data_IF_993292566789
#
_entry.id   IF_993292566789
#
_cell.length_a   1.000
_cell.length_b   1.000
_cell.length_c   1.000
_cell.angle_alpha   90.00
_cell.angle_beta   90.00
_cell.angle_gamma   90.00
#
_symmetry.space_group_name_H-M   'P 1'
#
loop_
_entity.id
_entity.type
_entity.pdbx_description
1 polymer ?
#
# COMPACT_ATOMS: atom_id res chain seq x y z
N UNK A 1 -14.73 -3.15 28.93
CA UNK A 1 -14.52 -3.11 27.59
C UNK A 1 -15.97 -3.11 26.80
N UNK A 2 -16.67 -2.49 26.76
CA UNK A 2 -18.07 -2.76 26.14
C UNK A 2 -17.58 -2.62 24.64
N UNK A 3 -17.28 -3.48 23.97
CA UNK A 3 -17.25 -3.70 22.09
C UNK A 3 -18.23 -2.90 21.44
N UNK A 4 -17.98 -2.11 20.77
CA UNK A 4 -18.73 -1.16 20.13
C UNK A 4 -19.28 -1.81 18.96
N UNK A 5 -18.58 -3.22 18.57
CA UNK A 5 -19.59 -3.84 17.42
C UNK A 5 -19.42 -5.43 17.97
N UNK A 6 -20.85 -5.74 17.35
CA UNK A 6 -20.87 -7.24 18.03
C UNK A 6 -19.72 -8.20 17.16
N UNK A 7 -19.60 -9.22 17.45
CA UNK A 7 -18.86 -10.01 16.76
C UNK A 7 -19.23 -10.31 15.13
N UNK A 8 -20.37 -10.27 14.68
CA UNK A 8 -21.41 -10.54 13.83
C UNK A 8 -20.67 -8.68 12.95
N UNK A 9 -20.74 -8.40 13.21
CA UNK A 9 -20.33 -6.94 12.48
C UNK A 9 -18.99 -6.80 12.04
N UNK A 10 -18.22 -7.42 13.13
CA UNK A 10 -16.58 -7.29 12.81
C UNK A 10 -16.70 -8.37 11.77
N UNK A 11 -17.26 -9.88 11.78
CA UNK A 11 -17.02 -10.16 11.01
C UNK A 11 -17.95 -10.16 9.69
N UNK A 12 -18.88 -9.58 9.69
CA UNK A 12 -19.39 -9.12 8.26
C UNK A 12 -18.93 -7.96 7.66
N UNK A 13 -18.03 -7.18 8.59
CA UNK A 13 -16.87 -6.35 7.83
C UNK A 13 -15.77 -6.68 7.05
N UNK A 14 -14.88 -7.80 7.93
CA UNK A 14 -13.78 -8.27 7.44
C UNK A 14 -14.23 -9.51 5.92
N UNK A 15 -15.46 -10.04 6.12
CA UNK A 15 -15.94 -10.47 4.90
C UNK A 15 -16.27 -9.40 3.65
N UNK A 16 -16.48 -8.11 4.18
CA UNK A 16 -17.11 -7.37 3.45
C UNK A 16 -15.48 -6.78 2.49
N UNK A 17 -14.66 -6.41 3.32
CA UNK A 17 -13.35 -6.27 3.16
C UNK A 17 -13.02 -6.71 2.30
N UNK A 18 -12.56 -8.02 2.26
CA UNK A 18 -12.09 -9.58 1.36
C UNK A 18 -13.06 -9.40 0.24
N UNK A 19 -14.20 -9.01 0.14
CA UNK A 19 -14.87 -9.37 -1.18
C UNK A 19 -14.55 -7.81 -2.06
N UNK A 20 -14.60 -6.72 -1.47
CA UNK A 20 -14.23 -5.53 -1.76
C UNK A 20 -12.65 -5.58 -2.35
N UNK A 21 -11.59 -5.90 -1.52
CA UNK A 21 -10.20 -6.53 -2.14
C UNK A 21 -10.51 -7.21 -3.29
N UNK A 22 -10.97 -8.64 -3.54
CA UNK A 22 -11.23 -9.00 -4.31
C UNK A 22 -12.10 -8.77 -5.87
N UNK A 23 -12.79 -8.27 -5.80
CA UNK A 23 -13.26 -7.20 -6.80
C UNK A 23 -12.55 -6.21 -7.22
N UNK A 24 -12.23 -5.31 -6.42
CA UNK A 24 -10.92 -4.95 -7.46
C UNK A 24 -9.84 -4.98 -7.78
N UNK A 25 -8.92 -6.47 -7.27
CA UNK A 25 -8.01 -7.12 -7.97
C UNK A 25 -8.40 -7.83 -9.16
N UNK A 26 -9.90 -8.31 -9.43
CA UNK A 26 -10.36 -9.29 -10.21
C UNK A 26 -10.73 -8.02 -11.29
N UNK A 27 -11.58 -7.15 -11.10
CA UNK A 27 -11.56 -6.07 -11.91
C UNK A 27 -10.12 -5.12 -12.60
N UNK A 28 -9.17 -4.44 -11.92
CA UNK A 28 -7.82 -4.47 -12.45
C UNK A 28 -7.57 -5.67 -13.33
N UNK A 29 -7.72 -7.36 -13.14
CA UNK A 29 -7.34 -7.78 -13.57
C UNK A 29 -7.75 -7.80 -15.23
N UNK A 30 -8.67 -7.76 -15.19
CA UNK A 30 -10.19 -8.26 -16.42
C UNK A 30 -10.01 -6.78 -16.99
N UNK A 31 -9.48 -5.69 -16.33
CA UNK A 31 -8.93 -4.47 -17.45
C UNK A 31 -7.80 -4.76 -18.27
N UNK A 32 -7.38 -5.79 -18.55
CA UNK A 32 -6.08 -6.03 -19.53
C UNK A 32 -5.59 -4.94 -19.40
N UNK A 33 -4.10 -4.88 -20.25
CA UNK A 33 -3.64 -3.89 -20.38
C UNK A 33 -4.08 -2.35 -21.13
N UNK A 34 -5.07 -2.26 -20.97
CA UNK A 34 -5.96 -0.70 -20.93
C UNK A 34 -5.31 0.04 -19.90
N UNK A 35 -4.70 1.28 -20.93
CA UNK A 35 -4.36 2.58 -20.24
C UNK A 35 -5.85 3.27 -19.12
N UNK A 36 -5.82 2.53 -17.79
CA UNK A 36 -6.56 3.59 -17.43
C UNK A 36 -6.53 5.25 -17.39
N UNK A 37 -7.38 5.69 -18.33
CA UNK A 37 -7.35 7.20 -18.79
C UNK A 37 -7.90 8.12 -17.14
N UNK A 38 -7.38 9.22 -17.16
CA UNK A 38 -7.64 10.25 -16.37
C UNK A 38 -8.56 10.36 -15.52
N UNK A 39 -9.73 10.46 -16.75
CA UNK A 39 -11.35 10.55 -16.26
C UNK A 39 -12.22 9.05 -15.35
N UNK A 40 -11.50 7.94 -15.73
CA UNK A 40 -11.85 6.80 -15.17
C UNK A 40 -10.89 6.62 -13.74
N UNK A 41 -9.97 6.99 -13.75
CA UNK A 41 -9.05 6.82 -12.46
C UNK A 41 -9.76 7.59 -11.58
N UNK A 42 -10.41 8.84 -12.17
CA UNK A 42 -10.63 9.65 -11.13
C UNK A 42 -12.52 9.56 -10.44
N UNK A 43 -13.09 8.90 -11.42
CA UNK A 43 -14.25 8.34 -11.36
C UNK A 43 -14.07 7.39 -10.83
N UNK A 44 -13.48 6.01 -10.59
CA UNK A 44 -13.37 5.02 -9.89
C UNK A 44 -12.70 5.70 -8.43
N UNK A 45 -11.68 6.67 -8.48
CA UNK A 45 -11.50 7.24 -7.07
C UNK A 45 -12.77 8.02 -6.15
N UNK A 46 -13.29 8.25 -7.32
CA UNK A 46 -14.56 9.04 -6.56
C UNK A 46 -15.90 8.61 -5.91
N UNK A 47 -15.52 6.86 -6.63
CA UNK A 47 -16.82 6.46 -6.01
C UNK A 47 -16.46 5.41 -4.91
N UNK A 48 -15.01 4.94 -4.84
CA UNK A 48 -14.72 5.13 -3.59
C UNK A 48 -14.55 5.70 -2.55
N UNK A 49 -14.17 6.79 -2.53
CA UNK A 49 -13.97 8.04 -1.46
C UNK A 49 -15.59 7.92 -1.32
N UNK A 50 -17.21 8.24 -1.98
CA UNK A 50 -17.76 8.56 -1.53
C UNK A 50 -18.53 7.26 -1.02
N UNK A 51 -18.05 6.32 -1.51
CA UNK A 51 -18.61 4.77 -0.65
C UNK A 51 -18.28 5.05 0.85
N UNK A 52 -16.59 5.29 1.37
CA UNK A 52 -16.53 5.43 2.53
C UNK A 52 -16.96 6.70 3.51
N UNK A 53 -17.37 7.71 3.13
CA UNK A 53 -18.83 8.60 3.82
C UNK A 53 -19.38 8.17 3.78
N UNK A 54 -20.37 7.93 3.04
CA UNK A 54 -21.23 7.10 2.91
C UNK A 54 -21.35 5.97 4.33
N UNK A 55 -20.71 5.04 4.42
CA UNK A 55 -20.22 4.25 5.68
C UNK A 55 -20.05 4.70 6.53
N UNK A 56 -19.39 5.88 7.02
CA UNK A 56 -18.84 6.82 8.29
C UNK A 56 -20.38 7.54 8.74
N UNK A 57 -20.98 8.07 7.44
CA UNK A 57 -22.61 8.61 8.01
C UNK A 57 -23.18 8.21 8.32
N UNK A 58 -23.54 6.55 7.65
CA UNK A 58 -24.27 5.44 8.47
C UNK A 58 -24.09 4.87 9.62
N UNK A 59 -22.79 4.71 9.76
CA UNK A 59 -21.67 4.14 11.09
C UNK A 59 -22.32 5.55 12.27
N UNK A 60 -21.84 6.84 11.95
CA UNK A 60 -22.51 7.35 13.10
C UNK A 60 -23.96 7.60 13.08
N UNK A 61 -25.29 7.52 12.25
CA UNK A 61 -26.46 7.49 12.52
C UNK A 61 -26.85 6.41 13.20
N UNK A 62 -26.00 5.11 12.75
CA UNK A 62 -26.01 3.81 13.56
C UNK A 62 -26.13 4.09 15.21
N UNK A 63 -24.50 4.53 15.26
CA UNK A 63 -23.92 4.61 17.20
C UNK A 63 -24.63 6.09 17.48
N UNK A 64 -25.31 7.00 16.71
CA UNK A 64 -25.67 8.07 17.10
C UNK A 64 -27.24 7.35 17.94
N UNK A 65 -27.86 6.56 17.45
CA UNK A 65 -29.25 6.15 18.07
C UNK A 65 -29.04 5.17 18.93
N UNK A 66 -28.01 4.22 18.99
CA UNK A 66 -27.49 3.22 20.02
C UNK A 66 -26.96 3.78 21.30
N UNK A 67 -25.93 4.47 21.10
CA UNK A 67 -24.42 4.71 22.10
C UNK A 67 -24.11 6.31 22.16
N UNK A 68 -25.42 6.97 21.55
CA UNK A 68 -25.20 8.18 21.90
C UNK A 68 -24.12 9.17 21.04
N UNK A 69 -24.52 10.35 20.93
CA UNK A 69 -23.52 11.40 20.10
C UNK A 69 -22.16 11.61 20.17
N UNK A 70 -21.86 11.49 21.90
CA UNK A 70 -20.30 11.42 21.87
C UNK A 70 -19.68 10.48 21.16
N UNK A 71 -19.74 9.31 21.16
CA UNK A 71 -19.10 8.04 21.03
C UNK A 71 -19.56 7.81 19.78
N UNK A 72 -20.02 8.13 19.02
CA UNK A 72 -20.73 8.33 17.38
C UNK A 72 -20.01 9.73 16.41
N UNK A 73 -19.56 10.52 17.22
CA UNK A 73 -18.50 11.48 16.98
C UNK A 73 -16.95 11.26 17.55
N UNK A 74 -16.76 10.74 18.22
CA UNK A 74 -15.72 10.28 18.19
C UNK A 74 -15.03 8.83 17.52
N UNK A 75 -16.02 7.71 17.33
CA UNK A 75 -15.33 6.71 16.12
C UNK A 75 -15.70 7.05 14.99
N UNK A 76 -16.74 8.37 14.69
CA UNK A 76 -16.29 8.81 13.05
C UNK A 76 -15.47 9.89 13.12
N UNK A 77 -14.61 10.69 13.97
CA UNK A 77 -13.46 11.25 13.94
C UNK A 77 -12.28 10.30 13.77
N UNK A 78 -12.21 9.43 14.54
CA UNK A 78 -10.76 8.36 14.24
C UNK A 78 -11.21 7.69 13.17
N UNK A 79 -12.47 7.15 12.16
CA UNK A 79 -12.31 6.83 10.89
C UNK A 79 -12.00 7.74 10.00
N UNK A 80 -12.63 8.96 10.05
CA UNK A 80 -12.06 9.89 8.91
C UNK A 80 -10.72 9.96 8.69
N UNK A 81 -10.43 10.59 10.38
CA UNK A 81 -8.57 10.64 10.63
C UNK A 81 -7.63 9.77 9.95
N UNK A 82 -8.29 8.52 10.57
CA UNK A 82 -7.74 7.25 10.07
C UNK A 82 -7.75 6.83 8.16
N UNK A 83 -8.62 7.15 7.30
CA UNK A 83 -9.02 7.27 5.97
C UNK A 83 -8.13 8.15 5.55
N UNK A 84 -7.78 9.70 5.89
CA UNK A 84 -7.12 10.62 5.08
C UNK A 84 -5.71 10.26 5.26
N UNK A 85 -5.49 9.71 6.46
CA UNK A 85 -3.70 9.48 6.95
C UNK A 85 -3.28 8.05 5.93
N UNK A 86 -4.43 7.45 5.96
CA UNK A 86 -4.60 5.90 4.54
C UNK A 86 -4.27 6.31 2.97
N UNK A 87 -5.02 7.20 3.23
CA UNK A 87 -5.18 7.65 1.62
C UNK A 87 -3.69 8.83 1.33
N UNK A 88 -3.42 9.39 1.91
CA UNK A 88 -2.34 10.31 1.88
C UNK A 88 -0.52 9.55 1.93
N UNK A 89 -0.68 8.60 2.63
CA UNK A 89 0.18 7.33 2.45
C UNK A 89 0.20 6.34 1.49
N UNK A 90 -1.01 6.60 0.48
CA UNK A 90 -1.50 5.74 -0.58
C UNK A 90 -0.08 6.55 -1.89
N UNK A 91 -0.46 7.93 -1.74
CA UNK A 91 -0.19 8.47 -2.98
C UNK A 91 1.72 8.26 -2.72
N UNK A 92 2.29 8.19 -1.46
CA UNK A 92 3.64 8.31 -1.32
C UNK A 92 4.00 6.51 -1.95
N UNK A 93 3.36 5.58 -1.83
CA UNK A 93 3.45 4.58 -2.14
C UNK A 93 3.55 4.42 -3.93
N UNK A 94 2.47 5.10 -4.14
CA UNK A 94 2.37 4.88 -5.81
C UNK A 94 3.56 5.70 -6.58
N UNK A 95 4.20 6.80 -5.97
CA UNK A 95 5.55 7.68 -6.26
C UNK A 95 6.82 6.66 -6.27
N UNK A 96 6.60 5.74 -5.50
CA UNK A 96 7.88 4.98 -5.14
C UNK A 96 7.60 3.86 -6.02
N UNK A 97 6.58 3.27 -6.48
CA UNK A 97 6.24 2.68 -7.44
C UNK A 97 6.82 3.27 -8.80
N UNK A 98 6.53 4.35 -9.23
CA UNK A 98 6.77 4.98 -10.65
C UNK A 98 8.08 5.36 -10.59
N UNK A 99 8.49 5.89 -9.75
CA UNK A 99 10.37 5.48 -9.82
C UNK A 99 10.93 4.36 -9.91
N UNK A 100 10.32 3.47 -9.13
CA UNK A 100 10.80 1.91 -9.08
C UNK A 100 10.65 1.64 -11.07
N UNK A 101 9.18 1.51 -11.46
CA UNK A 101 9.27 1.59 -12.68
C UNK A 101 10.41 2.09 -14.02
N UNK A 102 10.93 3.40 -13.58
CA UNK A 102 11.38 4.14 -14.53
C UNK A 102 12.84 4.29 -14.23
N UNK A 103 13.20 3.65 -13.06
CA UNK A 103 14.46 3.30 -13.39
C UNK A 103 14.80 1.61 -13.80
N UNK A 104 14.13 0.89 -13.57
CA UNK A 104 14.28 -0.56 -14.51
C UNK A 104 14.06 -0.52 -15.79
N UNK A 105 13.63 0.41 -15.89
CA UNK A 105 12.84 1.12 -17.65
C UNK A 105 11.63 -0.01 -17.81
N UNK A 106 10.85 -0.38 -17.15
CA UNK A 106 9.60 -1.23 -17.04
C UNK A 106 8.61 -1.03 -18.32
N UNK A 107 8.70 -1.86 -19.37
CA UNK A 107 7.75 -1.43 -20.72
C UNK A 107 6.12 -1.78 -19.89
N UNK A 108 5.67 -0.84 -20.52
CA UNK A 108 4.02 -0.49 -19.45
C UNK A 108 3.40 -1.73 -19.44
N UNK A 109 3.33 -2.24 -20.21
CA UNK A 109 2.87 -3.61 -20.83
C UNK A 109 2.86 -4.60 -19.45
N UNK A 110 3.97 -4.08 -18.41
CA UNK A 110 4.26 -5.21 -17.09
C UNK A 110 4.13 -4.32 -16.22
N UNK A 111 3.64 -3.18 -16.26
CA UNK A 111 3.98 -2.38 -14.63
C UNK A 111 2.87 -2.61 -14.45
N UNK A 112 1.95 -2.77 -14.79
CA UNK A 112 0.24 -3.08 -14.33
C UNK A 112 0.63 -4.79 -13.50
N UNK A 113 1.35 -5.67 -14.15
CA UNK A 113 1.08 -7.10 -13.50
C UNK A 113 2.54 -6.45 -11.81
N UNK A 114 3.20 -6.10 -12.00
CA UNK A 114 4.12 -5.59 -10.87
C UNK A 114 3.86 -4.79 -9.74
N UNK A 115 2.93 -4.07 -10.34
CA UNK A 115 1.85 -3.29 -9.14
C UNK A 115 0.75 -4.14 -8.60
N UNK A 116 0.03 -5.01 -9.07
CA UNK A 116 -0.68 -6.01 -8.56
C UNK A 116 0.32 -6.79 -7.65
N UNK A 117 1.30 -6.95 -8.03
CA UNK A 117 2.35 -8.38 -7.04
C UNK A 117 2.48 -6.75 -5.87
N UNK A 118 3.14 -5.83 -6.12
CA UNK A 118 3.54 -4.76 -5.05
C UNK A 118 2.75 -4.65 -4.13
N UNK A 119 1.20 -4.17 -4.36
CA UNK A 119 0.37 -4.15 -3.87
C UNK A 119 0.28 -5.27 -2.80
N UNK A 120 -0.28 -6.42 -3.08
CA UNK A 120 -0.75 -7.66 -2.88
C UNK A 120 0.55 -7.74 -1.36
N UNK A 121 1.63 -7.85 -1.70
CA UNK A 121 2.88 -7.67 -1.21
C UNK A 121 3.42 -6.91 0.32
N UNK A 122 2.55 -5.69 -0.42
CA UNK A 122 1.99 -4.41 0.70
C UNK A 122 1.03 -4.54 1.53
N UNK A 123 -0.04 -4.96 1.00
CA UNK A 123 -0.96 -5.41 1.63
C UNK A 123 -0.50 -6.58 2.78
N UNK A 124 -0.24 -7.69 2.85
CA UNK A 124 0.68 -8.74 3.63
C UNK A 124 1.47 -8.19 4.28
N UNK A 125 2.55 -7.86 3.99
CA UNK A 125 3.30 -6.88 5.28
C UNK A 125 3.02 -5.82 6.31
N UNK A 126 2.27 -5.15 5.37
CA UNK A 126 1.47 -4.27 6.33
C UNK A 126 0.52 -4.80 7.29
N UNK A 127 -0.38 -5.58 6.90
CA UNK A 127 -1.11 -6.94 7.89
C UNK A 127 -0.27 -7.39 9.16
N UNK A 128 0.91 -8.10 8.79
CA UNK A 128 1.83 -8.35 9.62
C UNK A 128 2.63 -7.37 10.58
N UNK A 129 3.00 -5.98 9.87
CA UNK A 129 3.09 -5.12 10.86
C UNK A 129 2.65 -4.42 11.60
N UNK A 130 1.48 -4.38 11.52
CA UNK A 130 -0.12 -4.19 12.12
C UNK A 130 -0.47 -4.77 13.34
N UNK A 131 -0.44 -6.52 13.10
CA UNK A 131 -0.47 -6.89 14.11
C UNK A 131 1.05 -7.22 15.01
N UNK A 132 1.48 -7.07 14.53
CA UNK A 132 3.57 -7.20 15.28
C UNK A 132 3.17 -6.09 16.13
N UNK A 133 2.69 -4.81 15.68
CA UNK A 133 2.91 -3.76 16.26
C UNK A 133 1.97 -3.55 17.16
N UNK A 134 0.71 -3.96 17.12
CA UNK A 134 -0.03 -4.04 18.35
C UNK A 134 -0.22 -4.48 19.43
N UNK A 135 -0.03 -5.83 19.21
CA UNK A 135 0.56 -6.61 19.93
C UNK A 135 1.99 -6.18 20.82
N UNK A 136 3.25 -5.72 20.30
CA UNK A 136 4.10 -4.77 21.05
C UNK A 136 3.87 -3.81 21.67
N UNK A 137 2.80 -2.62 21.56
CA UNK A 137 2.45 -1.98 21.88
C UNK A 137 1.78 -2.27 23.17
N UNK A 138 0.86 -3.39 23.17
CA UNK A 138 -0.14 -3.47 24.47
C UNK A 138 1.06 -4.22 25.55
N UNK A 139 2.35 -4.84 25.09
CA UNK A 139 3.48 -5.47 25.75
C UNK A 139 3.98 -4.34 26.27
N UNK A 140 4.79 -3.08 25.86
CA UNK A 140 5.62 -2.14 25.79
C UNK A 140 5.23 -0.58 25.56
N UNK A 141 4.75 -0.28 26.75
CA UNK A 141 3.75 1.57 26.41
C UNK A 141 4.84 2.50 25.99
N UNK A 142 6.16 2.44 26.82
CA UNK A 142 7.00 3.35 26.28
C UNK A 142 7.85 3.00 24.73
N UNK A 143 7.31 2.58 24.21
CA UNK A 143 7.50 1.93 22.69
C UNK A 143 6.78 2.64 22.09
N UNK A 144 5.79 3.36 22.74
CA UNK A 144 4.24 4.79 21.82
C UNK A 144 5.53 5.87 21.81
N UNK A 145 6.08 6.19 22.85
CA UNK A 145 7.09 7.04 22.52
C UNK A 145 7.98 7.23 21.73
N UNK A 146 8.41 6.14 21.22
CA UNK A 146 10.19 6.10 20.43
C UNK A 146 9.15 6.23 19.33
N UNK A 147 8.40 4.92 19.09
CA UNK A 147 7.60 5.19 17.40
C UNK A 147 6.88 6.23 16.96
N UNK A 148 6.41 7.22 18.22
CA UNK A 148 5.89 8.86 17.53
C UNK A 148 7.06 9.53 17.44
N UNK A 149 8.07 9.29 18.17
CA UNK A 149 9.34 10.21 17.71
C UNK A 149 10.07 10.17 16.98
N UNK A 150 10.04 8.57 16.53
CA UNK A 150 10.52 7.61 15.25
C UNK A 150 9.86 8.59 13.89
N UNK A 151 8.36 8.70 14.18
CA UNK A 151 7.54 9.25 12.92
C UNK A 151 7.72 10.79 12.68
N UNK A 152 7.61 11.35 13.48
CA UNK A 152 7.92 12.86 13.44
C UNK A 152 9.62 12.68 12.80
N UNK A 153 10.53 12.94 13.60
CA UNK A 153 11.59 12.81 12.39
C UNK A 153 11.53 11.88 11.12
N UNK A 154 10.76 11.61 10.73
CA UNK A 154 10.97 10.65 8.99
C UNK A 154 9.88 11.36 8.78
N UNK A 155 8.74 12.22 9.31
CA UNK A 155 7.97 13.26 8.73
C UNK A 155 8.92 14.58 8.47
N UNK A 156 9.34 14.99 9.38
CA UNK A 156 10.48 16.42 9.20
C UNK A 156 11.00 16.21 7.83
N UNK A 157 12.16 14.41 8.05
CA UNK A 157 12.97 14.35 6.78
C UNK A 157 12.00 14.04 5.65
N UNK A 158 11.05 13.54 5.37
CA UNK A 158 10.20 13.23 4.12
C UNK A 158 9.74 14.91 3.92
N UNK A 159 9.59 15.91 4.61
CA UNK A 159 9.12 17.09 4.27
C UNK A 159 10.39 17.81 3.97
N UNK A 160 11.52 17.66 4.18
CA UNK A 160 12.83 18.26 3.82
C UNK A 160 13.10 17.74 3.07
N UNK A 161 13.27 16.62 2.61
CA UNK A 161 13.41 15.94 0.87
C UNK A 161 12.14 16.03 -0.59
N UNK A 162 11.11 16.64 0.30
CA UNK A 162 10.34 17.07 -0.78
C UNK A 162 10.71 17.95 -1.71
N UNK A 163 11.10 17.67 -2.93
CA UNK A 163 11.22 18.67 -4.33
C UNK A 163 13.18 18.63 -4.28
N UNK A 164 13.73 17.03 -3.93
CA UNK A 164 14.65 16.05 -4.75
C UNK A 164 14.11 15.07 -4.95
N UNK A 165 14.44 15.01 -6.06
CA UNK A 165 14.02 13.63 -7.01
C UNK A 165 15.34 12.77 -5.85
N UNK A 166 14.84 11.71 -5.66
CA UNK A 166 15.14 10.80 -4.88
C UNK A 166 16.49 9.95 -5.85
N UNK A 167 17.50 9.90 -4.93
CA UNK A 167 18.17 9.40 -6.26
C UNK A 167 18.41 7.86 -5.41
N UNK A 168 17.81 6.90 -5.96
CA UNK A 168 17.62 5.98 -5.89
C UNK A 168 18.93 4.87 -5.31
N UNK A 169 19.31 5.56 -6.54
CA UNK A 169 21.23 4.81 -7.12
C UNK A 169 21.70 4.90 -5.44
N UNK A 170 21.44 5.27 -4.19
CA UNK A 170 22.47 5.54 -3.29
C UNK A 170 21.90 4.86 -1.81
N UNK A 171 20.26 4.39 -2.36
CA UNK A 171 19.73 3.50 -1.09
C UNK A 171 20.67 2.58 -0.60
N UNK A 172 20.68 2.36 0.42
CA UNK A 172 21.20 1.24 1.19
C UNK A 172 20.47 -0.33 0.86
N UNK A 173 19.27 0.02 1.29
CA UNK A 173 18.38 -1.14 1.04
C UNK A 173 18.14 -1.51 -0.44
N UNK A 174 18.30 -0.72 -1.53
CA UNK A 174 18.70 -1.41 -2.90
C UNK A 174 19.48 -1.90 -2.93
N UNK A 175 20.64 -1.76 -2.52
CA UNK A 175 22.27 -2.01 -2.85
C UNK A 175 22.12 -3.64 -2.06
N UNK A 176 21.52 -3.66 -0.60
CA UNK A 176 21.40 -4.79 0.25
C UNK A 176 20.73 -5.84 -0.93
N UNK A 177 19.54 -5.20 -1.44
CA UNK A 177 18.51 -6.22 -2.82
C UNK A 177 19.24 -6.54 -3.69
N UNK A 178 20.06 -5.84 -4.68
CA UNK A 178 20.90 -6.10 -5.54
C UNK A 178 22.02 -7.02 -5.05
N UNK A 179 22.56 -6.92 -3.87
CA UNK A 179 23.55 -7.49 -3.48
C UNK A 179 23.12 -9.18 -3.14
N UNK A 180 21.65 -9.18 -2.79
CA UNK A 180 21.11 -10.45 -2.74
C UNK A 180 20.35 -11.14 -3.46
N UNK A 181 20.14 -10.29 -5.07
CA UNK A 181 19.23 -10.74 -6.10
C UNK A 181 21.04 -10.51 -7.26
N UNK A 182 21.65 -11.36 -7.47
CA UNK A 182 22.55 -11.48 -8.67
C UNK A 182 21.53 -10.30 -9.95
N UNK A 183 21.85 -9.36 -10.20
CA UNK A 183 20.91 -8.93 -11.32
C UNK A 183 22.27 -8.40 -12.14
N UNK A 184 22.29 -9.00 -13.46
CA UNK A 184 23.20 -8.35 -14.42
C UNK A 184 22.70 -7.41 -15.31
N UNK A 185 23.79 -6.29 -15.68
CA UNK A 185 23.25 -5.04 -16.30
C UNK A 185 23.09 -5.19 -17.90
N UNK A 186 23.09 -5.93 -18.54
CA UNK A 186 23.00 -6.67 -20.17
C UNK A 186 21.75 -6.96 -20.68
N UNK A 187 20.84 -6.09 -21.19
CA UNK A 187 19.45 -6.66 -21.92
C UNK A 187 19.88 -6.97 -23.52
N UNK A 188 19.94 -8.23 -23.97
CA UNK A 188 19.90 -8.90 -25.11
C UNK A 188 18.80 -9.26 -25.40
N UNK A 189 17.99 -9.07 -25.96
CA UNK A 189 16.61 -9.94 -27.08
C UNK A 189 15.93 -10.86 -26.24
N UNK A 190 15.29 -11.27 -27.42
CA UNK A 190 13.87 -12.71 -27.19
C UNK A 190 14.76 -14.15 -26.62
N UNK A 191 15.40 -14.28 -26.48
CA UNK A 191 16.11 -15.17 -25.05
C UNK A 191 16.63 -15.89 -23.80
N UNK A 192 15.30 -16.94 -23.49
CA UNK A 192 15.36 -16.73 -21.62
C UNK A 192 17.23 -17.79 -21.46
N UNK A 193 17.47 -18.23 -22.38
CA UNK A 193 18.92 -18.46 -21.85
C UNK A 193 20.09 -18.16 -22.68
N UNK A 194 20.85 -18.35 -22.69
CA UNK A 194 22.42 -18.18 -22.93
C UNK A 194 23.60 -18.69 -22.28
N UNK A 195 24.34 -19.98 -23.42
CA UNK A 195 25.60 -19.91 -22.45
C UNK A 195 26.87 -19.23 -23.21
N UNK A 196 27.19 -18.61 -22.32
CA UNK A 196 28.76 -17.98 -22.64
C UNK A 196 29.97 -18.42 -22.16
N UNK A 197 31.26 -19.37 -22.51
CA UNK A 197 31.72 -20.02 -21.99
C UNK A 197 31.69 -21.16 -21.36
N UNK A 198 31.49 -21.92 -21.72
CA UNK A 198 30.25 -22.99 -21.06
C UNK A 198 30.13 -22.88 -19.80
N UNK A 199 29.72 -22.22 -19.46
CA UNK A 199 28.84 -22.19 -18.26
C UNK A 199 27.23 -21.36 -18.71
N UNK A 200 26.52 -21.89 -17.47
CA UNK A 200 24.82 -21.11 -18.05
C UNK A 200 25.02 -20.19 -17.03
N UNK A 201 24.49 -19.13 -18.01
CA UNK A 201 23.79 -17.40 -17.91
C UNK A 201 22.41 -17.91 -17.77
N UNK A 202 21.94 -16.94 -16.81
CA UNK A 202 20.25 -16.44 -16.79
C UNK A 202 20.02 -15.16 -17.06
N UNK A 203 19.42 -14.70 -18.41
CA UNK A 203 19.25 -13.12 -18.31
C UNK A 203 18.63 -12.18 -17.67
N UNK A 204 19.16 -11.21 -17.58
CA UNK A 204 18.30 -10.21 -15.99
C UNK A 204 16.87 -9.56 -16.85
N UNK A 205 16.12 -10.33 -16.74
CA UNK A 205 14.94 -9.74 -16.12
C UNK A 205 14.38 -9.51 -15.32
N UNK A 206 15.24 -8.86 -14.51
CA UNK A 206 15.51 -8.13 -13.06
C UNK A 206 16.24 -7.17 -13.27
N UNK A 207 16.45 -5.99 -14.15
CA UNK A 207 16.99 -5.11 -13.99
C UNK A 207 15.85 -4.48 -14.64
#
# INVERSE_FOLDING_TARGET
METIGTWWMWAGFAVFVVVAIAIDLLVMERQGAHKVTMGEAVRWSLLWFSLAFVFVALLWWYLDGSQGREVANTVSMQFITGYLVEKSLSVDNIFVFLMLFGYFAVPPQYQKRALIIGIIGAIVLRTVLILVGAWLLATFHWLLYVFGAFLVITGVKMWFAAGQEPDIATNPVLTLLKKRMRITNHFDGEKLSTMVDGVKHYTPLFA
#
